data_IF_149208320115
#
_entry.id   IF_149208320115
#
_cell.length_a   1.000
_cell.length_b   1.000
_cell.length_c   1.000
_cell.angle_alpha   90.00
_cell.angle_beta   90.00
_cell.angle_gamma   90.00
#
_symmetry.space_group_name_H-M   'P 1'
#
loop_
_entity.id
_entity.type
_entity.pdbx_description
1 polymer ?
#
# COMPACT_ATOMS: atom_id res chain seq x y z
N UNK A 1 -31.68 -42.22 8.37
CA UNK A 1 -29.91 -42.30 8.67
C UNK A 1 -29.81 -40.85 8.55
N UNK A 2 -28.58 -40.25 9.54
CA UNK A 2 -28.62 -39.07 9.94
C UNK A 2 -26.87 -38.76 9.15
N UNK A 3 -26.79 -37.88 8.26
CA UNK A 3 -25.51 -37.70 7.95
C UNK A 3 -24.46 -37.10 8.92
N UNK A 4 -22.86 -37.30 9.21
CA UNK A 4 -22.24 -37.05 9.98
C UNK A 4 -21.48 -35.92 9.75
N UNK A 5 -22.44 -35.13 11.01
CA UNK A 5 -21.42 -33.23 11.24
C UNK A 5 -19.96 -33.75 10.58
N UNK A 6 -19.54 -33.47 9.91
CA UNK A 6 -18.08 -32.89 10.20
C UNK A 6 -17.89 -31.82 10.83
N UNK A 7 -16.77 -32.27 12.37
CA UNK A 7 -16.97 -31.25 13.18
C UNK A 7 -15.66 -30.52 12.02
N UNK A 8 -15.71 -29.06 12.07
CA UNK A 8 -14.37 -28.29 11.78
C UNK A 8 -13.91 -27.92 13.17
N UNK A 9 -12.54 -28.92 13.84
CA UNK A 9 -11.66 -27.88 14.32
C UNK A 9 -11.41 -26.60 13.78
N UNK A 10 -11.57 -25.91 14.80
CA UNK A 10 -11.48 -24.26 14.83
C UNK A 10 -10.14 -24.46 15.12
N UNK A 11 -8.89 -24.68 14.61
CA UNK A 11 -7.73 -24.49 14.07
C UNK A 11 -7.32 -22.88 15.17
N UNK A 12 -6.43 -23.12 16.39
CA UNK A 12 -6.45 -22.09 17.58
C UNK A 12 -5.97 -21.01 16.67
N UNK A 13 -6.36 -19.49 16.67
CA UNK A 13 -5.68 -18.34 16.07
C UNK A 13 -4.66 -17.50 16.34
N UNK A 14 -3.99 -17.23 15.86
CA UNK A 14 -2.44 -17.06 16.18
C UNK A 14 -0.72 -17.57 15.78
N UNK A 15 -0.58 -17.96 14.94
CA UNK A 15 0.50 -18.34 14.86
C UNK A 15 0.43 -18.06 13.11
N UNK A 16 1.43 -16.72 13.10
CA UNK A 16 2.44 -16.61 11.26
C UNK A 16 1.61 -15.97 9.77
N UNK A 17 1.74 -14.69 10.10
CA UNK A 17 2.44 -14.21 8.72
C UNK A 17 4.18 -14.47 8.40
N UNK A 18 4.39 -15.18 7.87
CA UNK A 18 5.77 -15.66 7.29
C UNK A 18 6.03 -14.75 6.24
N UNK A 19 7.53 -13.68 6.71
CA UNK A 19 8.18 -13.06 5.92
C UNK A 19 9.53 -14.44 5.31
N UNK A 20 10.22 -14.13 4.15
CA UNK A 20 11.46 -14.98 3.91
C UNK A 20 12.38 -15.47 5.30
N UNK A 21 12.72 -14.16 5.65
CA UNK A 21 13.13 -14.10 7.11
C UNK A 21 12.57 -14.84 8.11
N UNK A 22 11.12 -15.35 8.21
CA UNK A 22 10.38 -15.71 9.10
C UNK A 22 10.56 -17.65 8.57
N UNK A 23 10.82 -17.62 7.29
CA UNK A 23 10.80 -18.78 6.69
C UNK A 23 12.23 -19.43 7.17
N UNK A 24 13.02 -18.93 7.01
CA UNK A 24 14.52 -19.20 7.22
C UNK A 24 14.49 -19.47 8.53
N UNK A 25 14.08 -18.74 9.50
CA UNK A 25 14.41 -18.62 10.61
C UNK A 25 13.79 -20.17 11.13
N UNK A 26 11.97 -20.39 10.93
CA UNK A 26 11.65 -21.67 11.14
C UNK A 26 12.12 -22.85 10.57
N UNK A 27 12.92 -22.94 9.05
CA UNK A 27 13.41 -24.01 8.71
C UNK A 27 14.84 -24.44 9.60
N UNK A 28 15.11 -23.09 10.45
CA UNK A 28 16.76 -23.27 10.93
C UNK A 28 16.12 -23.87 12.74
N UNK A 29 14.81 -23.61 13.00
CA UNK A 29 14.39 -24.09 14.06
C UNK A 29 14.21 -25.36 13.78
N UNK A 30 13.37 -26.11 12.91
CA UNK A 30 13.48 -27.57 12.64
C UNK A 30 14.86 -28.42 12.30
N UNK A 31 15.34 -27.65 11.45
CA UNK A 31 17.17 -27.90 11.37
C UNK A 31 17.47 -28.47 12.69
N UNK A 32 17.42 -27.30 13.61
CA UNK A 32 18.29 -27.32 14.77
C UNK A 32 17.32 -28.30 16.16
N UNK A 33 16.86 -28.88 15.59
CA UNK A 33 15.68 -29.86 16.86
C UNK A 33 15.18 -28.99 17.89
N UNK A 34 14.78 -27.49 17.74
CA UNK A 34 14.06 -26.57 18.61
C UNK A 34 12.53 -26.63 18.36
N UNK A 35 12.14 -27.51 16.73
CA UNK A 35 11.16 -27.19 16.53
C UNK A 35 10.77 -28.82 16.12
N UNK A 36 9.38 -29.78 16.50
CA UNK A 36 9.37 -30.98 15.63
C UNK A 36 8.92 -30.91 14.59
N UNK A 37 9.04 -31.96 13.73
CA UNK A 37 8.52 -31.87 12.35
C UNK A 37 7.39 -31.51 12.32
N UNK A 38 6.33 -32.64 13.57
CA UNK A 38 4.50 -32.57 13.72
C UNK A 38 4.42 -31.14 13.68
N UNK A 39 4.75 -30.29 14.89
CA UNK A 39 4.54 -28.93 15.18
C UNK A 39 4.91 -27.92 13.70
N UNK A 40 5.87 -28.48 13.06
CA UNK A 40 6.36 -27.76 12.25
C UNK A 40 5.41 -27.65 10.93
N UNK A 41 4.36 -28.95 10.62
CA UNK A 41 3.54 -28.97 9.66
C UNK A 41 2.43 -29.03 10.07
N UNK A 42 1.84 -28.78 11.52
CA UNK A 42 0.37 -28.13 11.92
C UNK A 42 0.98 -26.73 11.59
N UNK A 43 1.96 -26.12 12.01
CA UNK A 43 1.74 -24.30 11.88
C UNK A 43 1.97 -24.18 9.92
N UNK A 44 2.35 -25.21 9.24
CA UNK A 44 2.44 -25.15 7.46
C UNK A 44 1.13 -24.96 7.26
N UNK A 45 -0.15 -25.85 7.66
CA UNK A 45 -1.69 -25.80 7.51
C UNK A 45 -1.84 -24.69 7.53
N UNK A 46 -1.86 -23.90 8.53
CA UNK A 46 -2.23 -22.93 8.71
C UNK A 46 -1.91 -21.82 7.88
N UNK A 47 -1.33 -21.82 7.10
CA UNK A 47 -0.59 -20.69 6.74
C UNK A 47 -1.05 -19.82 5.75
N UNK A 48 -1.98 -20.84 4.23
CA UNK A 48 -2.88 -19.87 3.65
C UNK A 48 -3.40 -18.71 4.16
N UNK A 49 -4.36 -18.73 4.71
CA UNK A 49 -5.29 -17.56 5.67
C UNK A 49 -6.08 -17.99 6.46
N UNK A 50 -6.13 -16.66 7.53
CA UNK A 50 -7.21 -17.05 8.82
C UNK A 50 -8.46 -16.96 8.14
N UNK A 51 -9.88 -17.69 8.41
CA UNK A 51 -10.82 -17.42 8.19
C UNK A 51 -11.70 -16.74 9.05
N UNK A 52 -12.10 -15.33 9.05
CA UNK A 52 -13.13 -14.94 10.34
C UNK A 52 -14.28 -14.98 9.77
N UNK A 53 -14.75 -15.84 9.12
CA UNK A 53 -16.02 -15.86 8.39
C UNK A 53 -17.04 -14.58 7.62
N UNK A 54 -16.82 -14.03 7.27
CA UNK A 54 -16.80 -12.78 6.70
C UNK A 54 -15.53 -12.26 6.14
N UNK A 55 -14.51 -12.39 6.37
CA UNK A 55 -13.24 -12.31 5.78
C UNK A 55 -12.21 -12.91 6.06
N UNK A 56 -11.37 -13.23 4.80
CA UNK A 56 -9.99 -14.25 5.09
C UNK A 56 -8.83 -13.46 4.94
N UNK A 57 -8.54 -13.67 5.94
CA UNK A 57 -6.79 -12.77 5.74
C UNK A 57 -5.54 -13.67 5.21
N UNK A 58 -5.23 -12.80 4.06
CA UNK A 58 -4.53 -13.69 3.46
C UNK A 58 -2.36 -13.51 4.12
N UNK A 59 -2.04 -14.36 4.95
CA UNK A 59 -0.94 -14.15 5.88
C UNK A 59 0.18 -14.79 4.76
N UNK A 60 -0.07 -15.11 3.92
CA UNK A 60 1.01 -15.82 2.81
C UNK A 60 1.60 -14.38 2.06
N UNK A 61 0.76 -13.66 1.89
CA UNK A 61 1.20 -12.39 0.65
C UNK A 61 2.32 -11.64 0.90
N UNK A 62 2.97 -11.53 2.21
CA UNK A 62 4.31 -10.65 2.60
C UNK A 62 5.35 -11.70 1.99
N UNK A 63 5.28 -13.51 1.84
CA UNK A 63 6.18 -13.96 1.45
C UNK A 63 6.17 -14.22 -0.10
N UNK A 64 4.95 -14.31 -1.16
CA UNK A 64 4.84 -14.06 -2.50
C UNK A 64 5.25 -12.70 -2.57
N UNK A 65 4.70 -11.42 -2.31
CA UNK A 65 5.16 -10.27 -3.19
C UNK A 65 5.71 -8.96 -2.07
N UNK A 66 6.30 -9.62 -1.23
CA UNK A 66 7.05 -8.66 -0.29
C UNK A 66 6.43 -7.50 0.84
N UNK A 67 5.27 -7.15 1.00
CA UNK A 67 4.77 -7.16 1.97
C UNK A 67 3.40 -7.52 2.19
N UNK A 68 2.74 -7.34 3.04
CA UNK A 68 1.93 -7.71 3.75
C UNK A 68 0.50 -7.48 2.79
N UNK A 69 -0.74 -8.10 3.49
CA UNK A 69 -1.97 -8.04 2.84
C UNK A 69 -2.53 -6.45 3.82
N UNK A 70 -3.12 -6.05 2.66
CA UNK A 70 -3.57 -4.32 3.07
C UNK A 70 -5.48 -4.08 3.41
N UNK A 71 -5.75 -3.66 4.50
CA UNK A 71 -7.52 -3.56 4.61
C UNK A 71 -7.89 -2.29 3.97
N UNK A 72 -8.62 -2.86 2.43
CA UNK A 72 -9.31 -2.09 2.02
C UNK A 72 -10.52 -1.78 2.66
N UNK A 73 -10.60 -0.64 3.50
CA UNK A 73 -11.96 -0.07 4.22
C UNK A 73 -12.94 0.35 4.17
N UNK A 74 -13.36 0.71 2.82
CA UNK A 74 -14.47 1.17 2.09
C UNK A 74 -15.31 0.16 1.46
N UNK A 75 -16.81 -0.03 2.48
CA UNK A 75 -17.36 -0.68 2.30
C UNK A 75 -17.91 -1.64 3.31
N UNK A 76 -16.56 -1.74 4.53
CA UNK A 76 -16.81 -2.59 5.81
C UNK A 76 -17.17 -1.49 6.82
N UNK A 77 -17.57 -2.32 7.93
CA UNK A 77 -18.39 -1.79 9.55
C UNK A 77 -16.85 -1.11 10.31
N UNK A 78 -16.57 -0.45 11.51
CA UNK A 78 -15.53 -0.28 12.11
C UNK A 78 -15.71 -1.38 12.48
N UNK A 79 -16.07 -2.42 13.06
CA UNK A 79 -16.56 -3.55 14.11
C UNK A 79 -15.41 -4.56 12.82
N UNK A 80 -15.40 -4.76 11.75
CA UNK A 80 -14.90 -5.66 10.87
C UNK A 80 -14.05 -5.59 10.17
N UNK A 81 -13.28 -4.19 10.48
CA UNK A 81 -11.94 -3.42 10.25
C UNK A 81 -11.16 -3.65 11.21
N UNK A 82 -11.76 -3.58 12.68
CA UNK A 82 -11.37 -3.65 13.81
C UNK A 82 -10.67 -5.20 14.32
N UNK A 83 -11.51 -6.00 13.65
CA UNK A 83 -11.51 -7.55 13.92
C UNK A 83 -10.40 -7.87 12.88
N UNK A 84 -10.86 -7.64 11.68
CA UNK A 84 -9.33 -8.15 10.75
C UNK A 84 -7.60 -7.50 11.32
N UNK A 85 -7.95 -6.29 11.47
CA UNK A 85 -6.65 -5.75 11.89
C UNK A 85 -6.09 -6.40 13.42
N UNK A 86 -7.18 -6.80 14.23
CA UNK A 86 -6.77 -7.60 15.53
C UNK A 86 -6.08 -8.67 14.85
N UNK A 87 -6.98 -9.71 13.73
CA UNK A 87 -6.26 -10.72 13.40
C UNK A 87 -4.57 -10.64 12.72
N UNK A 88 -4.51 -9.63 12.49
CA UNK A 88 -3.36 -8.96 11.51
C UNK A 88 -2.10 -8.94 12.36
N UNK A 89 -3.04 -8.15 13.74
CA UNK A 89 -2.07 -8.28 15.07
C UNK A 89 -1.64 -9.34 15.68
N UNK A 90 -2.36 -10.78 16.09
CA UNK A 90 -1.99 -11.20 16.16
C UNK A 90 -0.95 -12.35 15.71
N UNK A 91 -1.16 -12.18 14.41
CA UNK A 91 -0.14 -12.29 13.40
C UNK A 91 1.44 -11.74 14.01
N UNK A 92 2.56 -12.76 14.60
CA UNK A 92 3.89 -12.50 14.63
C UNK A 92 4.57 -11.84 13.54
N UNK A 93 4.42 -11.15 13.07
CA UNK A 93 5.14 -10.78 11.16
C UNK A 93 5.66 -9.60 11.83
N UNK A 94 6.89 -8.87 11.44
CA UNK A 94 7.70 -7.76 11.31
C UNK A 94 7.52 -6.32 10.42
N UNK A 95 5.82 -6.79 9.54
CA UNK A 95 5.51 -5.74 8.69
C UNK A 95 4.57 -4.59 9.72
N UNK A 96 4.21 -3.63 8.64
CA UNK A 96 3.62 -2.27 9.06
C UNK A 96 2.07 -2.67 8.70
N UNK A 97 0.99 -2.45 9.13
CA UNK A 97 -0.05 -2.86 8.92
C UNK A 97 -0.98 -1.77 8.09
N UNK A 98 -0.98 -1.11 6.99
CA UNK A 98 -1.99 -0.40 5.70
C UNK A 98 -3.19 -0.84 5.85
N UNK A 99 -4.18 0.46 6.30
CA UNK A 99 -6.02 0.16 6.25
C UNK A 99 -6.25 1.19 5.17
N UNK A 100 -6.47 1.06 4.06
CA UNK A 100 -6.89 2.44 3.21
C UNK A 100 -8.18 2.60 3.00
N UNK A 101 -8.77 3.81 2.86
CA UNK A 101 -9.99 4.44 2.43
C UNK A 101 -11.07 4.61 3.95
N UNK A 102 -10.05 4.41 4.84
CA UNK A 102 -11.24 4.43 6.14
C UNK A 102 -11.49 6.19 6.39
N UNK A 103 -12.47 6.34 7.51
CA UNK A 103 -12.92 7.30 7.86
C UNK A 103 -12.73 6.93 9.52
N UNK A 104 -13.40 8.60 10.40
CA UNK A 104 -12.96 9.04 11.68
C UNK A 104 -13.25 7.67 12.68
N UNK A 105 -14.84 7.22 11.40
CA UNK A 105 -15.41 5.62 12.86
C UNK A 105 -14.51 4.86 12.52
N UNK A 106 -13.87 4.46 11.69
CA UNK A 106 -13.20 2.97 11.50
C UNK A 106 -11.89 3.49 12.71
N UNK A 107 -11.15 4.76 11.78
CA UNK A 107 -9.99 4.90 13.00
C UNK A 107 -10.49 4.91 14.19
N UNK A 108 -11.89 5.18 15.01
CA UNK A 108 -12.27 5.13 16.71
C UNK A 108 -11.69 3.47 16.89
N UNK A 109 -12.67 2.73 15.80
CA UNK A 109 -13.10 1.45 15.75
C UNK A 109 -11.22 0.74 16.35
N UNK A 110 -10.77 1.14 15.21
CA UNK A 110 -9.05 0.30 15.03
C UNK A 110 -8.16 0.88 16.46
N UNK A 111 -8.32 2.12 16.68
CA UNK A 111 -7.43 2.81 17.80
C UNK A 111 -7.71 1.97 18.87
N UNK A 112 -8.87 1.47 19.35
CA UNK A 112 -9.23 0.36 20.55
C UNK A 112 -8.78 -0.65 20.44
N UNK A 113 -8.32 -1.63 19.62
CA UNK A 113 -7.37 -2.71 19.37
C UNK A 113 -5.74 -2.22 18.69
N UNK A 114 -5.51 -1.09 18.18
CA UNK A 114 -3.98 -0.67 18.09
C UNK A 114 -3.73 0.67 18.01
N UNK A 115 -3.30 0.98 19.59
CA UNK A 115 -3.11 2.87 20.54
C UNK A 115 -2.08 3.03 19.49
N UNK A 116 -0.72 2.24 18.91
CA UNK A 116 -0.10 2.85 18.01
C UNK A 116 -0.69 3.53 16.46
N UNK A 117 -1.99 3.00 16.48
CA UNK A 117 -2.39 3.37 14.90
C UNK A 117 -2.33 4.79 14.57
N UNK A 118 -1.77 5.39 13.99
CA UNK A 118 -2.16 6.94 12.99
C UNK A 118 -2.90 7.37 12.18
N UNK A 119 -3.63 8.14 12.14
CA UNK A 119 -4.58 7.97 10.77
C UNK A 119 -4.25 9.43 9.98
N UNK A 120 -4.42 9.84 8.85
CA UNK A 120 -4.08 10.60 7.87
C UNK A 120 -5.40 10.92 7.32
N UNK A 121 -5.99 11.96 7.70
CA UNK A 121 -7.18 12.28 7.59
C UNK A 121 -7.94 12.59 5.63
N UNK A 122 -6.54 13.30 5.21
CA UNK A 122 -6.82 13.76 4.01
C UNK A 122 -7.17 12.28 3.30
N UNK A 123 -5.92 11.41 2.99
CA UNK A 123 -5.91 10.13 2.57
C UNK A 123 -7.37 9.12 2.85
N UNK A 124 -7.31 9.43 4.08
CA UNK A 124 -8.23 8.41 4.76
C UNK A 124 -7.56 7.32 4.99
N UNK A 125 -5.72 7.33 5.03
CA UNK A 125 -5.42 5.92 5.35
C UNK A 125 -5.07 5.91 6.88
N UNK A 126 -5.08 4.30 7.57
CA UNK A 126 -4.37 4.10 8.70
C UNK A 126 -3.04 3.33 8.60
N UNK A 127 -2.20 3.75 9.56
CA UNK A 127 -0.92 2.72 9.60
C UNK A 127 -0.82 2.70 11.30
N UNK A 128 -0.55 1.38 11.01
CA UNK A 128 -0.03 0.69 12.55
C UNK A 128 1.69 -0.03 12.52
N UNK A 129 1.94 0.93 13.07
CA UNK A 129 3.31 1.01 12.88
C UNK A 129 3.95 -0.03 13.71
N UNK A 130 4.85 -1.47 13.01
CA UNK A 130 5.41 -2.15 13.48
C UNK A 130 7.09 -2.41 13.46
N UNK A 131 7.20 -1.71 12.19
CA UNK A 131 8.95 -1.83 11.97
C UNK A 131 9.23 -0.52 11.38
N UNK A 132 10.25 -0.24 11.45
CA UNK A 132 11.16 0.72 10.69
C UNK A 132 11.89 0.72 9.62
N UNK A 133 12.30 -0.73 9.31
CA UNK A 133 13.22 -1.34 8.29
C UNK A 133 13.01 -0.50 7.18
N UNK A 134 13.52 0.07 6.40
CA UNK A 134 14.11 0.15 4.98
C UNK A 134 14.17 -0.51 4.10
N UNK A 135 13.35 -0.65 3.38
CA UNK A 135 13.72 -1.88 2.19
C UNK A 135 13.99 -1.07 1.08
N UNK A 136 13.58 0.70 0.96
CA UNK A 136 13.85 0.77 -0.43
C UNK A 136 15.38 1.36 -1.39
N UNK A 137 15.86 1.13 -2.17
CA UNK A 137 17.45 1.69 -2.43
C UNK A 137 17.49 2.73 -2.92
N UNK A 138 16.09 3.80 -2.98
CA UNK A 138 16.30 5.00 -3.60
C UNK A 138 14.98 5.68 -2.65
N UNK A 139 15.28 7.20 -3.43
CA UNK A 139 13.75 7.92 -3.00
C UNK A 139 12.63 7.93 -4.00
N UNK A 140 11.74 7.46 -3.47
CA UNK A 140 10.50 7.73 -3.96
C UNK A 140 9.83 9.54 -3.64
N UNK A 141 9.42 9.91 -4.91
CA UNK A 141 9.43 11.29 -4.86
C UNK A 141 7.58 11.34 -5.60
N UNK A 142 6.90 11.73 -5.09
CA UNK A 142 5.51 12.09 -4.84
C UNK A 142 4.98 13.42 -5.45
N UNK A 143 4.79 13.55 -6.51
CA UNK A 143 4.33 15.01 -7.54
C UNK A 143 3.14 15.93 -8.03
N UNK A 144 2.39 16.56 -7.00
CA UNK A 144 1.12 16.75 -7.30
C UNK A 144 0.83 17.83 -8.14
N UNK A 145 0.05 18.18 -9.12
CA UNK A 145 -0.60 18.81 -10.12
C UNK A 145 -0.72 20.34 -9.50
N UNK A 146 -1.97 20.11 -8.33
CA UNK A 146 -2.75 21.14 -7.51
C UNK A 146 -2.65 20.81 -6.40
N UNK A 147 -3.54 21.68 -5.20
CA UNK A 147 -4.07 21.52 -4.13
C UNK A 147 -4.68 20.38 -3.99
N UNK A 148 -5.72 20.04 -4.78
CA UNK A 148 -7.06 19.04 -4.85
C UNK A 148 -6.67 17.86 -5.12
N UNK A 149 -4.96 17.58 -5.60
CA UNK A 149 -4.50 15.90 -5.53
C UNK A 149 -4.40 15.24 -4.51
N UNK A 150 -3.62 16.34 -3.73
CA UNK A 150 -2.93 16.06 -2.33
C UNK A 150 -3.34 15.01 -1.58
N UNK A 151 -4.83 14.61 -1.41
CA UNK A 151 -5.84 13.28 -0.97
C UNK A 151 -4.98 12.33 -1.31
N UNK A 152 -4.99 12.32 -2.53
CA UNK A 152 -4.45 10.84 -3.50
C UNK A 152 -3.39 10.77 -3.22
N UNK A 153 -2.34 12.14 -3.42
CA UNK A 153 -0.76 11.88 -3.42
C UNK A 153 -0.50 11.28 -1.76
N UNK A 154 -1.27 11.71 -0.56
CA UNK A 154 -1.21 11.18 0.37
C UNK A 154 -0.84 9.86 0.89
N UNK A 155 -2.20 9.22 0.18
CA UNK A 155 -2.03 7.98 -0.04
C UNK A 155 -1.04 7.27 -0.60
N UNK A 156 -0.71 7.72 -1.77
CA UNK A 156 0.61 7.18 -1.90
C UNK A 156 1.58 7.31 -1.21
N UNK A 157 2.18 8.44 -0.65
CA UNK A 157 3.13 8.92 0.15
C UNK A 157 2.69 7.93 1.38
N UNK A 158 1.90 7.86 2.05
CA UNK A 158 1.82 6.70 3.30
C UNK A 158 1.95 5.69 2.91
N UNK A 159 1.17 5.44 1.68
CA UNK A 159 1.88 3.35 1.11
C UNK A 159 3.48 3.27 1.14
N UNK A 160 4.04 4.16 0.43
CA UNK A 160 5.27 3.65 0.35
C UNK A 160 5.70 3.91 1.67
N UNK A 161 5.53 4.57 1.88
CA UNK A 161 6.68 4.71 3.48
C UNK A 161 5.75 3.64 4.94
N UNK A 162 4.61 3.17 4.82
CA UNK A 162 4.34 2.18 5.42
C UNK A 162 5.04 0.91 4.50
N UNK A 163 5.75 0.55 3.45
CA UNK A 163 6.42 -0.49 2.72
C UNK A 163 7.68 -0.10 3.04
N UNK A 164 8.49 0.72 3.91
CA UNK A 164 9.71 0.80 4.26
C UNK A 164 10.59 1.22 3.09
N UNK A 165 10.12 2.45 2.58
CA UNK A 165 10.68 3.29 1.47
C UNK A 165 10.92 4.70 2.24
N UNK A 166 11.93 5.53 1.58
CA UNK A 166 12.11 6.68 1.74
C UNK A 166 11.71 7.38 0.84
N UNK A 167 10.56 8.68 1.19
CA UNK A 167 9.53 9.49 0.47
C UNK A 167 9.51 11.03 0.11
N UNK A 168 9.44 11.31 0.08
CA UNK A 168 9.46 13.04 -0.08
C UNK A 168 8.67 13.84 -1.41
N UNK A 169 7.71 14.20 -0.66
CA UNK A 169 6.71 14.72 -1.54
C UNK A 169 6.58 16.52 -1.83
N UNK A 170 6.30 17.10 -3.52
CA UNK A 170 6.28 17.93 -3.74
C UNK A 170 4.96 18.08 -4.31
N UNK A 171 4.51 19.51 -4.06
CA UNK A 171 2.67 19.77 -4.03
C UNK A 171 2.65 21.18 -4.68
N UNK A 172 1.91 21.00 -5.32
CA UNK A 172 1.43 22.27 -6.25
C UNK A 172 2.02 22.80 -7.47
N UNK A 173 2.26 21.95 -7.97
CA UNK A 173 3.20 22.09 -9.30
C UNK A 173 3.09 21.98 -10.56
N UNK A 174 1.67 22.13 -11.02
CA UNK A 174 0.96 21.78 -11.89
C UNK A 174 1.56 22.80 -13.21
N UNK A 175 1.36 21.64 -14.54
CA UNK A 175 1.71 22.80 -15.89
C UNK A 175 1.64 24.08 -16.26
N UNK A 176 0.45 24.72 -15.85
CA UNK A 176 0.06 26.33 -15.60
C UNK A 176 0.75 26.83 -15.21
N UNK A 177 1.47 26.76 -14.66
CA UNK A 177 3.63 27.28 -13.67
C UNK A 177 4.31 26.59 -13.53
N UNK A 178 4.68 25.87 -14.85
CA UNK A 178 5.75 25.00 -15.13
C UNK A 178 6.94 25.72 -14.08
N UNK A 179 6.99 26.64 -13.86
CA UNK A 179 8.64 27.13 -12.87
C UNK A 179 8.29 26.59 -12.05
N UNK A 180 7.01 26.75 -11.34
CA UNK A 180 7.37 25.79 -9.75
C UNK A 180 7.86 24.57 -9.63
N UNK A 181 7.44 23.38 -11.12
CA UNK A 181 7.96 22.65 -11.47
C UNK A 181 9.61 22.46 -11.20
N UNK A 182 9.79 23.37 -11.99
CA UNK A 182 11.39 23.45 -12.42
C UNK A 182 12.69 23.65 -11.68
N UNK A 183 12.17 24.68 -10.41
CA UNK A 183 12.73 24.85 -9.09
C UNK A 183 12.86 23.27 -8.40
N UNK A 184 12.22 21.95 -8.59
CA UNK A 184 12.42 21.02 -8.31
C UNK A 184 13.80 20.11 -9.02
N UNK A 185 14.18 20.89 -9.76
CA UNK A 185 14.74 19.60 -10.82
C UNK A 185 15.47 18.94 -9.90
N UNK A 186 16.60 19.55 -9.06
CA UNK A 186 17.38 18.81 -8.38
C UNK A 186 16.52 17.14 -7.73
N UNK A 187 15.82 17.72 -6.77
CA UNK A 187 14.66 16.49 -6.22
C UNK A 187 14.27 15.26 -7.59
N UNK A 188 14.06 16.02 -8.45
CA UNK A 188 13.28 15.13 -9.49
C UNK A 188 14.79 14.49 -10.28
N UNK A 189 15.67 14.67 -10.60
CA UNK A 189 16.89 14.15 -10.37
C UNK A 189 17.40 13.06 -9.33
N UNK A 190 17.31 12.98 -8.09
CA UNK A 190 17.79 12.50 -6.89
C UNK A 190 17.12 10.65 -7.33
N UNK A 191 15.82 11.21 -7.44
CA UNK A 191 14.49 10.27 -7.78
C UNK A 191 15.00 8.91 -8.42
N UNK A 192 14.89 8.16 -7.44
CA UNK A 192 14.49 6.21 -7.74
C UNK A 192 13.39 6.37 -8.61
N UNK A 193 12.08 6.64 -8.40
CA UNK A 193 10.90 6.37 -8.93
C UNK A 193 10.20 7.53 -8.87
N UNK A 194 9.29 8.10 -9.28
CA UNK A 194 8.27 9.30 -9.24
C UNK A 194 7.25 8.61 -9.39
N UNK A 195 6.50 8.73 -8.28
CA UNK A 195 4.54 8.98 -8.76
C UNK A 195 3.95 10.98 -8.72
N UNK A 196 3.27 10.50 -9.89
CA UNK A 196 3.03 11.82 -10.45
C UNK A 196 1.45 12.01 -10.69
N UNK A 197 0.68 12.68 -9.51
CA UNK A 197 -0.54 12.80 -9.66
C UNK A 197 -1.13 14.26 -10.10
N UNK A 198 -2.57 14.01 -10.58
CA UNK A 198 -2.72 15.19 -11.06
C UNK A 198 -4.53 14.81 -11.96
N UNK A 199 -5.26 15.51 -12.26
CA UNK A 199 -6.45 15.60 -12.28
C UNK A 199 -6.48 16.46 -13.56
N UNK A 200 -7.95 17.00 -14.09
CA UNK A 200 -7.96 17.64 -15.21
C UNK A 200 -7.44 17.41 -16.74
N UNK A 201 -6.49 17.26 -17.27
CA UNK A 201 -6.17 17.53 -18.41
C UNK A 201 -4.62 15.72 -18.20
N UNK A 202 -4.51 15.84 -17.46
CA UNK A 202 -3.42 14.81 -16.45
C UNK A 202 -2.00 15.21 -17.22
N UNK A 203 -1.92 16.20 -17.52
CA UNK A 203 -0.53 16.71 -18.73
C UNK A 203 0.56 16.85 -17.84
N UNK A 204 0.78 17.01 -16.46
CA UNK A 204 1.86 16.77 -15.80
C UNK A 204 2.88 15.62 -15.54
N UNK A 205 2.68 14.39 -15.86
CA UNK A 205 3.23 13.55 -15.89
C UNK A 205 3.86 12.95 -16.91
N UNK A 206 3.51 13.87 -18.47
CA UNK A 206 4.23 13.50 -19.48
C UNK A 206 5.56 14.59 -19.36
N UNK A 207 5.13 15.74 -18.65
CA UNK A 207 6.04 16.91 -18.67
C UNK A 207 7.04 16.55 -17.50
N UNK A 208 6.89 15.53 -16.24
CA UNK A 208 7.73 15.55 -15.41
C UNK A 208 8.58 14.27 -15.77
N UNK A 209 8.25 13.30 -16.61
CA UNK A 209 8.80 12.06 -17.73
C UNK A 209 9.86 12.85 -18.76
N UNK A 210 9.85 13.92 -19.35
CA UNK A 210 10.63 14.75 -20.17
C UNK A 210 11.57 15.25 -19.36
N UNK A 211 11.63 15.08 -18.20
CA UNK A 211 12.65 15.82 -17.61
C UNK A 211 13.64 14.77 -16.68
N UNK A 212 13.38 13.42 -16.47
CA UNK A 212 14.26 12.33 -15.90
C UNK A 212 13.98 11.31 -16.75
N UNK A 213 15.10 10.34 -16.29
CA UNK A 213 15.42 8.96 -17.15
C UNK A 213 15.11 7.96 -16.09
N UNK A 214 14.41 8.19 -14.79
CA UNK A 214 13.62 7.27 -14.03
C UNK A 214 12.12 7.03 -14.33
N UNK A 215 11.61 5.93 -14.02
CA UNK A 215 9.91 5.63 -14.54
C UNK A 215 9.00 6.54 -13.17
N UNK A 216 8.60 6.59 -13.95
CA UNK A 216 7.04 7.70 -13.78
C UNK A 216 5.92 7.16 -13.51
N UNK A 217 5.08 6.93 -12.04
CA UNK A 217 3.77 6.38 -12.45
C UNK A 217 3.22 7.19 -11.94
N UNK A 218 2.52 7.45 -13.75
CA UNK A 218 0.90 8.58 -13.42
C UNK A 218 -0.51 8.31 -12.46
N UNK A 219 -0.72 8.87 -11.83
CA UNK A 219 -2.32 8.89 -10.94
C UNK A 219 -3.15 9.55 -11.35
N UNK A 220 -4.33 9.68 -12.50
CA UNK A 220 -5.09 10.33 -12.76
C UNK A 220 -6.10 10.75 -11.39
N UNK A 221 -6.36 11.77 -11.20
CA UNK A 221 -7.54 12.00 -9.92
C UNK A 221 -8.68 12.09 -10.38
N UNK A 222 -9.64 12.40 -10.19
CA UNK A 222 -11.41 12.20 -10.25
C UNK A 222 -11.33 13.97 -10.23
N UNK A 223 -10.31 14.84 -9.61
CA UNK A 223 -10.39 16.18 -9.57
C UNK A 223 -10.33 17.02 -10.90
N UNK A 224 -11.70 17.62 -10.97
CA UNK A 224 -11.69 18.30 -12.51
C UNK A 224 -12.98 18.83 -12.75
N UNK A 225 -13.47 19.39 -13.48
CA UNK A 225 -15.34 19.24 -13.83
C UNK A 225 -15.23 19.78 -15.81
N UNK A 226 -16.58 19.84 -15.80
CA UNK A 226 -16.89 19.62 -17.38
C UNK A 226 -16.72 18.22 -18.10
N UNK A 227 -15.46 18.30 -18.74
CA UNK A 227 -15.29 17.24 -19.44
C UNK A 227 -14.61 16.64 -19.07
N UNK A 228 -14.19 16.35 -17.57
CA UNK A 228 -12.84 15.53 -17.28
C UNK A 228 -13.68 14.03 -16.62
N UNK A 229 -15.12 13.98 -16.62
CA UNK A 229 -15.92 12.64 -16.61
C UNK A 229 -15.09 11.99 -15.56
N UNK A 230 -14.89 12.89 -14.17
CA UNK A 230 -14.51 11.92 -13.03
C UNK A 230 -13.09 11.37 -13.27
N UNK A 231 -12.39 12.44 -14.07
CA UNK A 231 -10.84 11.62 -14.17
C UNK A 231 -10.69 10.66 -15.57
N UNK A 232 -11.67 10.45 -16.51
CA UNK A 232 -11.71 9.92 -17.11
C UNK A 232 -10.80 10.64 -18.40
N UNK A 233 -10.71 12.15 -18.70
CA UNK A 233 -9.96 12.96 -19.40
C UNK A 233 -8.43 12.42 -18.72
N UNK A 234 -7.94 12.81 -17.58
CA UNK A 234 -7.12 12.32 -17.09
C UNK A 234 -6.07 11.19 -16.93
N UNK A 235 -7.03 10.04 -16.92
CA UNK A 235 -6.41 8.92 -17.56
C UNK A 235 -6.44 8.59 -18.91
N UNK A 236 -7.05 8.99 -19.80
CA UNK A 236 -6.66 8.54 -21.21
C UNK A 236 -5.71 9.90 -21.96
N UNK A 237 -5.45 11.06 -21.36
CA UNK A 237 -4.18 11.74 -21.19
C UNK A 237 -2.99 11.29 -20.66
N UNK A 238 -2.81 10.64 -19.94
CA UNK A 238 -1.84 9.93 -19.40
C UNK A 238 -1.61 8.72 -20.02
N UNK A 239 -2.50 7.76 -20.25
CA UNK A 239 -2.39 6.56 -21.14
C UNK A 239 -1.72 6.69 -22.90
N UNK A 240 -2.23 8.23 -23.08
CA UNK A 240 -1.67 8.90 -24.34
C UNK A 240 -0.53 9.33 -24.43
N UNK A 241 0.41 9.51 -23.35
CA UNK A 241 1.43 10.23 -23.52
C UNK A 241 2.64 9.52 -24.26
N UNK A 242 3.22 10.63 -24.70
CA UNK A 242 4.68 10.06 -25.43
C UNK A 242 5.54 9.84 -24.80
N UNK A 243 5.65 10.25 -23.71
CA UNK A 243 6.86 9.97 -22.94
C UNK A 243 7.43 8.58 -22.65
N UNK A 244 7.75 7.84 -22.68
CA UNK A 244 7.91 6.31 -22.79
C UNK A 244 8.28 5.69 -21.30
N UNK A 245 8.43 6.56 -20.45
CA UNK A 245 9.17 5.85 -18.56
C UNK A 245 7.90 5.89 -18.33
N UNK A 246 6.38 6.62 -18.73
CA UNK A 246 5.46 6.83 -17.96
C UNK A 246 4.32 5.79 -17.90
N UNK A 247 3.91 4.89 -16.60
CA UNK A 247 3.17 3.91 -16.52
C UNK A 247 1.80 4.56 -15.51
N UNK A 248 0.67 4.37 -16.19
CA UNK A 248 -0.49 4.87 -15.65
C UNK A 248 -0.96 3.69 -14.49
N UNK A 249 -1.57 4.09 -13.53
CA UNK A 249 -2.38 3.45 -12.70
C UNK A 249 -3.83 3.57 -12.67
N UNK A 250 -4.77 3.25 -12.01
CA UNK A 250 -6.27 3.73 -12.35
C UNK A 250 -6.76 5.19 -11.05
N UNK A 251 -7.70 5.64 -11.84
CA UNK A 251 -7.89 7.11 -11.03
C UNK A 251 -8.58 7.08 -9.57
N UNK A 252 -8.02 8.46 -9.19
CA UNK A 252 -7.99 8.00 -7.29
C UNK A 252 -6.97 6.68 -6.58
N UNK A 253 -5.83 5.93 -7.65
CA UNK A 253 -5.56 5.18 -7.09
C UNK A 253 -3.95 5.10 -6.75
N UNK A 254 -3.94 5.99 -5.57
CA UNK A 254 -2.49 6.45 -4.67
C UNK A 254 -2.04 5.55 -4.37
N UNK A 255 -3.13 4.52 -3.58
CA UNK A 255 -2.30 3.14 -3.10
C UNK A 255 -1.83 2.41 -4.29
N UNK A 256 -2.48 1.85 -5.27
CA UNK A 256 -1.50 0.94 -6.00
C UNK A 256 -0.42 1.85 -6.56
N UNK A 257 -0.72 3.07 -6.99
CA UNK A 257 0.79 3.46 -6.95
C UNK A 257 1.98 3.54 -6.32
N UNK A 258 1.75 3.81 -4.80
CA UNK A 258 2.39 3.82 -3.56
C UNK A 258 3.35 2.15 -3.71
N UNK A 259 2.38 1.21 -3.82
CA UNK A 259 2.65 -0.02 -4.25
C UNK A 259 3.55 -0.68 -5.58
N UNK A 260 3.86 -0.12 -6.57
CA UNK A 260 4.48 -0.04 -7.68
C UNK A 260 5.81 0.62 -7.69
N UNK A 261 5.70 1.86 -6.94
CA UNK A 261 6.65 2.41 -6.89
C UNK A 261 7.74 1.63 -5.65
N UNK A 262 7.04 1.39 -5.00
CA UNK A 262 8.01 0.67 -3.70
C UNK A 262 8.14 -0.59 -4.00
N UNK A 263 7.61 -1.63 -5.36
CA UNK A 263 8.40 -2.66 -6.19
C UNK A 263 9.36 -2.23 -6.87
N UNK A 264 9.56 -1.02 -7.79
CA UNK A 264 10.63 -0.40 -8.40
C UNK A 264 11.42 -0.09 -7.55
N UNK A 265 11.47 0.23 -6.21
CA UNK A 265 12.72 0.88 -5.56
C UNK A 265 13.35 -0.10 -4.86
N UNK A 266 12.81 -1.35 -4.73
CA UNK A 266 13.33 -2.63 -4.11
C UNK A 266 14.50 -3.45 -5.16
N UNK A 267 14.31 -3.26 -6.19
CA UNK A 267 14.78 -3.68 -7.30
C UNK A 267 16.18 -2.94 -7.51
#
# INVERSE_FOLDING_TARGET
>A
MREPRVRTERTRPGENIMDERDVRKFLAEVRSGKLTLETAVERLRGMPYEDLGFAKIDHHRALRQGFPEVIFARGKTPKQVSEIARGMLRAKASHNILITRADKKIFAGVKKVARAAKFHPLSGAIVIQRTQVTHGKGLVLVVTAGTSDIPVAEEAVVTAEAMGNRVEAVYDVGVAGLHRLLEHRKKLAEARVIVCVAGMEGALPSVVAGLVAVPVIAVPTSTGYGSSFGGLTALLGMLNSCASNVSVVNIDNGFGAGCVASVINRL
#
